data_IF_812769926530
#
_entry.id   IF_812769926530
#
_cell.length_a   1.000
_cell.length_b   1.000
_cell.length_c   1.000
_cell.angle_alpha   90.00
_cell.angle_beta   90.00
_cell.angle_gamma   90.00
#
_symmetry.space_group_name_H-M   'P 1'
#
loop_
_entity.id
_entity.type
_entity.pdbx_description
1 polymer ?
#
# COMPACT_ATOMS: atom_id res chain seq x y z
N UNK A 1 -44.91 -20.75 19.26
CA UNK A 1 -46.12 -19.45 19.35
C UNK A 1 -44.95 -18.12 19.84
N UNK A 2 -45.41 -17.00 18.94
CA UNK A 2 -44.80 -15.77 19.30
C UNK A 2 -43.11 -15.45 18.91
N UNK A 3 -42.81 -14.81 17.29
CA UNK A 3 -41.43 -14.56 17.87
C UNK A 3 -41.54 -13.04 17.83
N UNK A 4 -42.76 -11.88 18.61
CA UNK A 4 -43.31 -10.62 18.64
C UNK A 4 -42.55 -10.18 19.46
N UNK A 5 -41.91 -10.46 20.46
CA UNK A 5 -41.07 -10.02 21.68
C UNK A 5 -39.81 -9.57 21.06
N UNK A 6 -38.88 -9.97 19.75
CA UNK A 6 -37.61 -9.46 19.92
C UNK A 6 -37.57 -8.20 18.57
N UNK A 7 -38.91 -7.63 18.27
CA UNK A 7 -39.03 -6.34 17.03
C UNK A 7 -38.83 -5.44 17.60
N UNK A 8 -38.92 -5.50 18.63
CA UNK A 8 -39.34 -3.57 19.55
C UNK A 8 -37.79 -3.60 19.99
N UNK A 9 -36.50 -4.18 20.14
CA UNK A 9 -35.18 -3.95 20.35
C UNK A 9 -34.56 -3.19 19.71
N UNK A 10 -34.69 -3.11 18.25
CA UNK A 10 -34.06 -2.30 16.78
C UNK A 10 -34.26 -1.29 16.95
N UNK A 11 -35.41 -0.70 17.36
CA UNK A 11 -35.80 1.28 16.98
C UNK A 11 -35.06 1.61 17.70
N UNK A 12 -34.53 1.77 19.00
CA UNK A 12 -34.22 2.48 20.16
C UNK A 12 -32.57 2.97 20.09
N UNK A 13 -31.95 3.04 18.56
CA UNK A 13 -30.84 3.08 18.58
C UNK A 13 -30.56 4.21 17.79
N UNK A 14 -31.64 5.25 16.93
CA UNK A 14 -31.25 5.64 15.68
C UNK A 14 -31.54 7.21 16.13
N UNK A 15 -30.55 7.69 17.40
CA UNK A 15 -30.76 9.15 17.65
C UNK A 15 -29.63 9.41 18.73
N UNK A 16 -28.29 9.19 18.07
CA UNK A 16 -27.12 9.73 18.81
C UNK A 16 -26.27 10.20 17.12
N UNK A 17 -27.03 10.98 16.28
CA UNK A 17 -25.82 11.16 15.02
C UNK A 17 -25.71 12.86 15.17
N UNK A 18 -25.13 13.58 16.25
CA UNK A 18 -24.68 15.02 16.18
C UNK A 18 -23.89 15.17 15.87
N UNK A 19 -22.83 15.89 14.32
CA UNK A 19 -22.56 16.86 14.00
C UNK A 19 -21.15 16.18 13.16
N UNK A 20 -20.77 16.80 11.88
CA UNK A 20 -19.53 16.83 11.22
C UNK A 20 -19.15 18.08 11.87
N UNK A 21 -18.33 17.69 12.63
CA UNK A 21 -17.27 18.93 13.06
C UNK A 21 -16.04 19.34 12.05
N UNK A 22 -15.54 20.26 11.65
CA UNK A 22 -15.16 20.68 10.14
C UNK A 22 -13.58 19.82 9.97
N UNK A 23 -13.31 19.47 8.88
CA UNK A 23 -12.44 18.79 7.84
C UNK A 23 -11.51 20.32 8.23
N UNK A 24 -9.95 20.03 7.76
CA UNK A 24 -9.26 21.26 7.66
C UNK A 24 -9.14 21.77 6.53
N UNK A 25 -8.94 22.60 6.12
CA UNK A 25 -8.69 23.75 5.15
C UNK A 25 -7.85 22.64 4.38
N UNK A 26 -8.36 22.65 2.74
CA UNK A 26 -8.02 21.71 1.87
C UNK A 26 -7.60 22.95 1.03
N UNK A 27 -6.28 23.03 0.93
CA UNK A 27 -5.79 23.87 0.01
C UNK A 27 -5.90 23.99 -1.10
N UNK A 28 -6.95 25.25 -1.91
CA UNK A 28 -7.31 25.40 -2.78
C UNK A 28 -5.57 25.52 -3.60
N UNK A 29 -5.58 24.77 -4.71
CA UNK A 29 -4.24 25.37 -5.26
C UNK A 29 -5.19 25.15 -6.69
N UNK A 30 -5.27 26.52 -7.10
CA UNK A 30 -5.51 26.46 -7.88
C UNK A 30 -5.59 25.99 -9.39
N UNK A 31 -7.07 26.09 -9.57
CA UNK A 31 -7.89 25.23 -11.03
C UNK A 31 -7.09 26.09 -12.14
N UNK A 32 -6.35 26.35 -12.64
CA UNK A 32 -5.74 27.16 -13.78
C UNK A 32 -5.57 25.96 -15.22
N UNK A 33 -6.41 26.29 -15.78
CA UNK A 33 -6.57 25.53 -17.19
C UNK A 33 -5.75 25.34 -18.39
N UNK A 34 -4.69 26.36 -17.85
CA UNK A 34 -3.35 25.88 -18.82
C UNK A 34 -2.25 25.12 -17.95
N UNK A 35 -2.58 24.16 -17.08
CA UNK A 35 -1.92 23.41 -16.33
C UNK A 35 -2.57 21.62 -16.80
N UNK A 36 -3.45 22.26 -17.36
CA UNK A 36 -4.46 20.64 -17.17
C UNK A 36 -3.55 19.52 -17.88
N UNK A 37 -3.01 20.11 -19.39
CA UNK A 37 -2.22 18.61 -19.85
C UNK A 37 -1.18 18.16 -19.08
N UNK A 38 -0.14 18.99 -18.34
CA UNK A 38 0.68 18.55 -17.68
C UNK A 38 0.27 17.72 -16.13
N UNK A 39 -0.66 18.63 -15.61
CA UNK A 39 -1.25 17.69 -14.28
C UNK A 39 -1.73 16.49 -14.90
N UNK A 40 -2.24 15.51 -16.06
CA UNK A 40 -3.04 14.96 -16.49
C UNK A 40 -1.62 13.49 -16.82
N UNK A 41 -0.56 14.05 -17.77
CA UNK A 41 0.59 13.63 -18.15
C UNK A 41 1.49 13.22 -16.34
N UNK A 42 1.41 14.07 -15.31
CA UNK A 42 2.17 14.14 -13.90
C UNK A 42 1.21 12.89 -13.10
N UNK A 43 0.18 13.14 -13.42
CA UNK A 43 -0.58 12.22 -12.15
C UNK A 43 -0.73 10.73 -13.14
N UNK A 44 -0.47 10.01 -14.06
CA UNK A 44 -0.59 9.32 -14.99
C UNK A 44 1.16 8.75 -14.50
N UNK A 45 2.07 9.61 -14.21
CA UNK A 45 3.08 9.33 -14.15
C UNK A 45 3.43 8.48 -12.51
N UNK A 46 2.42 9.45 -11.55
CA UNK A 46 2.77 9.00 -10.29
C UNK A 46 1.67 7.98 -10.13
N UNK A 47 0.84 7.91 -10.59
CA UNK A 47 0.14 6.75 -11.18
C UNK A 47 0.80 4.83 -11.31
N UNK A 48 1.90 5.59 -12.57
CA UNK A 48 2.78 4.21 -12.60
C UNK A 48 3.73 3.93 -11.40
N UNK A 49 4.16 5.04 -11.30
CA UNK A 49 5.12 4.39 -10.27
C UNK A 49 4.57 4.04 -8.79
N UNK A 50 3.32 4.65 -8.42
CA UNK A 50 2.81 3.70 -7.27
C UNK A 50 2.57 2.37 -7.57
N UNK A 51 1.95 1.85 -9.06
CA UNK A 51 1.44 0.36 -9.49
C UNK A 51 2.66 -0.46 -9.59
N UNK A 52 3.94 0.01 -10.29
CA UNK A 52 5.18 -0.52 -10.34
C UNK A 52 5.79 -0.83 -8.33
N UNK A 53 5.63 0.56 -7.83
CA UNK A 53 6.11 0.11 -6.31
C UNK A 53 5.27 -1.40 -5.80
N UNK A 54 4.31 -1.42 -6.13
CA UNK A 54 2.76 -2.07 -5.04
C UNK A 54 3.37 -3.72 -5.49
N UNK A 55 3.63 -3.81 -6.97
CA UNK A 55 3.64 -4.56 -7.60
C UNK A 55 5.08 -5.44 -7.16
N UNK A 56 5.98 -4.55 -7.13
CA UNK A 56 7.75 -4.69 -6.62
C UNK A 56 7.94 -5.48 -5.22
N UNK A 57 6.93 -4.73 -4.50
CA UNK A 57 7.31 -4.70 -2.77
C UNK A 57 6.26 -5.93 -2.70
N UNK A 58 5.05 -6.65 -3.18
CA UNK A 58 4.03 -7.80 -3.37
C UNK A 58 5.14 -8.86 -3.37
N UNK A 59 5.66 -8.89 -5.07
CA UNK A 59 6.76 -9.76 -5.28
C UNK A 59 7.70 -10.43 -4.05
N UNK A 60 8.40 -9.53 -3.66
CA UNK A 60 9.26 -9.35 -2.44
C UNK A 60 8.70 -9.72 -1.43
N UNK A 61 8.08 -9.13 -0.92
CA UNK A 61 6.94 -9.78 0.24
C UNK A 61 6.57 -11.48 0.22
N UNK A 62 6.59 -11.85 -1.04
CA UNK A 62 5.75 -13.38 -0.79
C UNK A 62 6.99 -13.94 -0.87
N UNK A 63 8.05 -13.12 -1.83
CA UNK A 63 9.46 -14.50 -1.82
C UNK A 63 9.94 -14.66 0.04
N UNK A 64 10.18 -13.05 0.58
CA UNK A 64 10.94 -13.24 1.73
C UNK A 64 9.67 -13.96 2.78
N UNK A 65 8.98 -14.39 2.49
CA UNK A 65 7.60 -15.19 3.06
C UNK A 65 8.23 -16.88 2.91
N UNK A 66 7.94 -17.00 1.39
CA UNK A 66 8.88 -18.33 0.86
C UNK A 66 9.87 -18.97 1.40
N UNK A 67 11.19 -17.88 1.35
CA UNK A 67 12.28 -17.60 1.88
C UNK A 67 12.58 -18.51 3.24
N UNK A 68 11.69 -18.00 4.59
CA UNK A 68 10.91 -17.86 5.38
C UNK A 68 11.18 -19.24 5.72
N UNK A 69 9.94 -19.77 5.33
CA UNK A 69 8.93 -21.00 5.23
C UNK A 69 10.22 -22.32 5.11
N UNK A 70 11.15 -22.13 3.95
CA UNK A 70 11.69 -22.94 3.35
C UNK A 70 13.20 -22.74 4.24
N UNK A 71 14.15 -21.97 4.61
CA UNK A 71 14.97 -21.70 5.69
C UNK A 71 14.74 -21.76 7.20
N UNK A 72 13.50 -21.12 7.36
CA UNK A 72 13.04 -21.23 8.92
C UNK A 72 14.47 -19.71 9.41
N UNK A 73 14.33 -18.47 8.71
CA UNK A 73 14.81 -17.54 8.90
C UNK A 73 14.64 -16.66 7.43
N UNK A 74 14.89 -15.52 8.14
CA UNK A 74 14.38 -14.28 7.03
C UNK A 74 15.86 -14.58 6.16
N UNK A 75 15.65 -13.61 5.01
CA UNK A 75 16.72 -12.88 3.86
C UNK A 75 17.96 -12.14 4.74
N UNK A 76 19.34 -12.11 4.33
CA UNK A 76 19.97 -11.25 5.03
C UNK A 76 20.18 -10.09 4.22
N UNK A 77 19.68 -10.08 2.87
CA UNK A 77 19.50 -9.31 1.72
C UNK A 77 18.65 -9.78 0.30
N UNK A 78 18.34 -8.69 -0.25
CA UNK A 78 17.30 -9.63 -1.08
C UNK A 78 17.75 -9.68 -2.16
N UNK A 79 19.12 -9.86 -2.45
CA UNK A 79 20.21 -11.07 -3.67
C UNK A 79 20.25 -12.31 -2.93
N UNK A 80 19.66 -12.44 -1.91
CA UNK A 80 19.73 -13.92 -1.46
C UNK A 80 18.64 -14.83 -1.80
N UNK A 81 17.60 -13.73 -2.12
CA UNK A 81 16.25 -14.53 -2.65
C UNK A 81 16.65 -14.89 -4.32
N UNK A 82 17.58 -14.40 -4.95
CA UNK A 82 17.66 -14.79 -5.77
C UNK A 82 18.86 -16.09 -6.22
N UNK A 83 20.16 -15.94 -5.21
CA UNK A 83 20.92 -16.91 -5.26
C UNK A 83 20.30 -18.35 -4.88
N UNK A 84 19.34 -18.16 -3.79
CA UNK A 84 18.57 -19.11 -3.49
C UNK A 84 17.78 -19.67 -4.05
N UNK A 85 16.81 -19.39 -5.92
CA UNK A 85 16.51 -19.55 -6.38
C UNK A 85 14.84 -19.46 -5.78
N UNK A 86 14.42 -18.85 -4.71
CA UNK A 86 13.02 -18.53 -4.45
C UNK A 86 12.75 -16.98 -5.41
N UNK A 87 13.36 -16.55 -6.27
CA UNK A 87 12.97 -15.56 -7.26
C UNK A 87 13.76 -15.20 -7.90
N UNK A 88 13.30 -15.50 -9.20
CA UNK A 88 14.51 -15.74 -10.72
C UNK A 88 15.23 -14.35 -10.57
N UNK A 89 14.70 -13.30 -10.37
CA UNK A 89 15.43 -11.79 -10.54
C UNK A 89 14.55 -11.19 -9.54
N UNK A 90 15.17 -9.76 -9.05
CA UNK A 90 14.32 -8.68 -8.63
C UNK A 90 13.63 -7.90 -9.02
N UNK A 91 12.38 -7.96 -9.14
CA UNK A 91 11.73 -6.58 -9.83
C UNK A 91 12.61 -4.96 -9.94
N UNK A 92 12.24 -4.59 -11.30
CA UNK A 92 12.38 -2.96 -11.33
C UNK A 92 12.16 -2.13 -10.20
N UNK A 93 12.99 -1.12 -9.83
CA UNK A 93 12.57 -0.28 -9.72
C UNK A 93 12.59 1.08 -10.50
N UNK A 94 11.74 1.87 -9.61
CA UNK A 94 11.32 3.45 -10.98
C UNK A 94 12.61 3.75 -11.10
N UNK A 95 13.15 4.58 -11.93
CA UNK A 95 14.23 5.78 -12.05
C UNK A 95 14.58 6.56 -10.71
N UNK A 96 15.46 6.39 -9.93
CA UNK A 96 15.87 7.40 -8.61
C UNK A 96 15.31 6.51 -7.71
N UNK A 97 15.07 5.23 -7.30
CA UNK A 97 14.60 4.75 -6.44
C UNK A 97 15.32 3.59 -6.21
N UNK A 98 15.33 3.36 -5.12
CA UNK A 98 16.31 1.92 -4.37
C UNK A 98 15.02 1.17 -3.61
N UNK A 99 15.29 -0.22 -3.25
CA UNK A 99 15.19 -1.27 -2.37
C UNK A 99 15.88 -0.49 -0.82
N UNK A 100 14.52 -0.67 0.22
CA UNK A 100 15.23 -0.40 2.06
C UNK A 100 14.74 -1.57 2.27
N UNK A 101 15.43 -2.98 2.50
CA UNK A 101 15.35 -3.69 3.38
C UNK A 101 15.49 -3.84 4.58
N UNK A 102 15.28 -4.31 5.49
CA UNK A 102 15.36 -4.22 6.64
C UNK A 102 15.13 -6.15 7.16
N UNK A 103 16.23 -6.36 7.45
CA UNK A 103 16.68 -8.05 8.04
C UNK A 103 16.06 -8.57 9.05
N UNK A 104 16.22 -7.85 10.19
CA UNK A 104 15.47 -8.12 11.14
C UNK A 104 13.93 -8.17 11.65
N UNK A 105 13.43 -7.48 10.50
CA UNK A 105 11.79 -7.44 10.51
C UNK A 105 11.20 -8.09 8.86
N UNK A 106 12.23 -8.31 8.13
CA UNK A 106 11.70 -9.08 7.27
C UNK A 106 10.97 -7.71 5.78
N UNK A 107 11.07 -6.77 5.95
CA UNK A 107 9.88 -5.61 5.08
C UNK A 107 10.97 -4.67 4.40
N UNK A 108 10.33 -4.67 3.27
CA UNK A 108 10.66 -4.17 2.26
C UNK A 108 10.25 -2.59 1.82
N UNK A 109 10.81 -1.56 1.92
CA UNK A 109 10.15 0.02 1.01
C UNK A 109 11.04 -0.12 0.13
N UNK A 110 10.01 0.87 -0.63
CA UNK A 110 11.28 1.66 -2.33
C UNK A 110 10.97 3.12 -1.70
N UNK A 111 12.41 3.03 -1.28
CA UNK A 111 12.83 4.60 -0.97
C UNK A 111 13.72 5.29 -2.31
N UNK A 112 13.88 6.77 -2.12
CA UNK A 112 14.17 7.44 -3.06
C UNK A 112 16.38 7.10 -2.59
N UNK A 113 16.95 6.98 -3.74
CA UNK A 113 18.14 6.72 -4.05
C UNK A 113 19.27 7.43 -3.39
#
# INVERSE_FOLDING_TARGET
>A
MKPTLFLLALLALAAAGCGPKQEPAKKSTGENPLTAPADYVGAIGKAQQSAIKTVATASLDQAIKMFQEEKGRLPTNLTELVTSGTLPKLPAVPNGMKFDYDAASGKVKIVPQ
#
